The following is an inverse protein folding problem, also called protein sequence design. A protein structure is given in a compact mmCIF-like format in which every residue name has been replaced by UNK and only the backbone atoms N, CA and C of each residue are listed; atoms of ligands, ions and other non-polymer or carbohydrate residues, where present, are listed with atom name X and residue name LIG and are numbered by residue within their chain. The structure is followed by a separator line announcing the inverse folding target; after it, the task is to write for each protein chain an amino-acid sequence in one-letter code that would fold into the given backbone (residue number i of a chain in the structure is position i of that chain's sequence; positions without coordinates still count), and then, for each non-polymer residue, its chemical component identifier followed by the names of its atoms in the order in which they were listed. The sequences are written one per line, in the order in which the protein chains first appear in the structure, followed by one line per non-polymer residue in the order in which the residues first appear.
data_IF_327665025513
#
_entry.id   IF_327665025513
#
_cell.length_a   1.000
_cell.length_b   1.000
_cell.length_c   1.000
_cell.angle_alpha   90.00
_cell.angle_beta   90.00
_cell.angle_gamma   90.00
#
_symmetry.space_group_name_H-M   'P 1'
#
loop_
_entity.id
_entity.type
_entity.pdbx_description
1 polymer ?
#
# COMPACT_ATOMS: atom_id res chain seq x y z
N UNK A 1 30.13 -53.11 -6.14
CA UNK A 1 30.23 -52.00 -4.64
C UNK A 1 28.89 -51.16 -4.43
N UNK A 2 28.78 -52.08 -3.37
CA UNK A 2 27.62 -51.34 -2.51
C UNK A 2 28.40 -49.78 -1.63
N UNK A 3 27.92 -48.77 -1.95
CA UNK A 3 28.45 -47.62 -1.10
C UNK A 3 27.35 -47.53 0.09
N UNK A 4 27.60 -47.77 1.54
CA UNK A 4 27.08 -47.94 2.55
C UNK A 4 26.74 -46.13 2.71
N UNK A 5 25.59 -45.45 2.55
CA UNK A 5 25.59 -44.46 2.81
C UNK A 5 24.98 -44.35 4.64
N UNK A 6 26.28 -44.22 5.83
CA UNK A 6 25.74 -43.54 6.52
C UNK A 6 24.91 -42.95 7.11
N UNK A 7 23.94 -42.48 8.02
CA UNK A 7 23.12 -41.95 8.74
C UNK A 7 23.83 -41.12 9.47
N UNK A 8 22.44 -39.60 9.08
CA UNK A 8 22.56 -38.91 10.07
C UNK A 8 23.66 -38.05 11.29
N UNK A 9 24.08 -36.96 10.76
CA UNK A 9 24.75 -36.21 11.10
C UNK A 9 23.75 -35.32 11.02
N UNK A 10 22.72 -35.04 11.49
CA UNK A 10 21.07 -34.07 11.67
C UNK A 10 22.68 -32.89 12.34
N UNK A 11 23.44 -32.03 11.55
CA UNK A 11 24.47 -30.59 11.79
C UNK A 11 23.18 -29.59 12.23
N UNK A 12 22.98 -29.66 13.37
CA UNK A 12 22.32 -28.52 15.10
C UNK A 12 22.74 -27.33 13.91
N UNK A 13 22.53 -26.89 13.05
CA UNK A 13 22.43 -25.71 12.82
C UNK A 13 21.93 -24.69 13.83
N UNK A 14 22.82 -23.76 14.24
CA UNK A 14 22.76 -22.63 15.18
C UNK A 14 21.60 -22.15 14.40
N UNK A 15 20.07 -21.37 15.13
CA UNK A 15 18.93 -20.36 14.50
C UNK A 15 19.85 -19.36 14.23
N UNK A 16 19.72 -18.63 13.36
CA UNK A 16 19.89 -17.39 12.88
C UNK A 16 19.14 -16.54 13.60
N UNK A 17 19.94 -15.58 14.71
CA UNK A 17 19.28 -14.77 15.69
C UNK A 17 18.79 -13.31 15.10
N UNK A 18 17.59 -13.41 14.49
CA UNK A 18 16.95 -12.19 13.81
C UNK A 18 17.11 -11.00 15.56
N UNK A 19 17.76 -9.78 15.15
CA UNK A 19 17.70 -9.14 16.17
C UNK A 19 16.87 -8.11 16.28
N UNK A 20 16.35 -7.57 15.47
CA UNK A 20 14.53 -7.09 15.63
C UNK A 20 13.50 -7.76 15.65
N UNK A 21 12.45 -7.66 16.38
CA UNK A 21 10.87 -7.79 15.90
C UNK A 21 10.66 -7.54 15.15
N UNK A 22 10.01 -8.58 14.42
CA UNK A 22 8.84 -8.56 13.20
C UNK A 22 7.48 -9.04 13.92
N UNK A 23 6.13 -7.61 13.53
CA UNK A 23 5.46 -7.49 13.76
C UNK A 23 4.60 -8.37 12.88
N UNK A 24 3.86 -9.52 14.02
CA UNK A 24 2.74 -10.72 13.07
C UNK A 24 0.94 -10.15 13.09
N UNK A 25 0.66 -10.09 11.70
CA UNK A 25 -0.80 -9.71 11.83
C UNK A 25 -1.13 -10.71 10.92
N UNK A 26 -1.68 -11.65 11.78
CA UNK A 26 -2.33 -12.35 11.61
C UNK A 26 -3.91 -11.89 10.66
N UNK A 27 -4.18 -13.57 10.03
CA UNK A 27 -5.67 -13.20 8.81
C UNK A 27 -6.27 -13.57 8.97
N UNK A 28 -7.33 -13.97 8.44
CA UNK A 28 -8.87 -15.01 8.04
C UNK A 28 -8.23 -16.32 7.53
N UNK A 29 -9.20 -16.91 7.81
CA UNK A 29 -9.71 -18.18 7.14
C UNK A 29 -8.48 -19.03 6.52
N UNK A 30 -8.11 -19.78 5.44
CA UNK A 30 -6.62 -20.73 4.80
C UNK A 30 -5.67 -19.51 5.24
N UNK A 31 -5.47 -18.39 5.00
CA UNK A 31 -4.04 -17.86 5.05
C UNK A 31 -3.68 -18.08 6.57
N UNK A 32 -4.59 -18.02 7.38
CA UNK A 32 -4.11 -18.17 8.88
C UNK A 32 -3.73 -19.54 8.89
N UNK A 33 -4.00 -20.41 8.66
CA UNK A 33 -3.63 -22.07 8.52
C UNK A 33 -1.67 -22.27 7.65
N UNK A 34 -2.20 -21.85 6.25
CA UNK A 34 -0.84 -21.77 5.76
C UNK A 34 0.20 -20.32 6.47
N UNK A 35 -0.10 -19.74 7.29
CA UNK A 35 0.53 -18.82 7.69
C UNK A 35 1.60 -19.54 9.06
N UNK A 36 0.57 -20.10 9.65
CA UNK A 36 1.39 -21.31 10.64
C UNK A 36 1.82 -22.16 9.80
N UNK A 37 1.86 -22.82 9.13
CA UNK A 37 2.67 -23.59 8.42
C UNK A 37 3.96 -23.10 7.81
N UNK A 38 3.70 -22.17 7.28
CA UNK A 38 5.06 -21.33 7.02
C UNK A 38 5.95 -21.54 8.27
N UNK A 39 5.53 -20.46 9.23
CA UNK A 39 6.20 -20.20 10.61
C UNK A 39 7.27 -21.73 11.22
N UNK A 40 6.24 -22.36 11.25
CA UNK A 40 6.60 -23.71 11.79
C UNK A 40 7.16 -24.53 11.26
N UNK A 41 7.37 -24.66 9.60
CA UNK A 41 8.08 -25.29 9.10
C UNK A 41 9.15 -24.68 7.95
N UNK A 42 9.34 -23.36 7.36
CA UNK A 42 10.13 -22.52 6.93
C UNK A 42 10.97 -21.85 8.14
N UNK A 43 10.41 -20.80 8.64
CA UNK A 43 11.10 -19.51 9.64
C UNK A 43 11.60 -20.16 11.24
N UNK A 44 10.51 -20.59 12.13
CA UNK A 44 11.28 -21.31 12.81
C UNK A 44 12.47 -22.48 13.20
N UNK A 45 12.22 -23.07 12.48
CA UNK A 45 13.45 -24.21 12.78
C UNK A 45 14.88 -23.32 12.04
N UNK A 46 14.66 -22.41 11.25
CA UNK A 46 16.06 -21.92 11.24
C UNK A 46 16.45 -20.17 11.93
N UNK A 47 15.57 -19.48 11.97
CA UNK A 47 15.65 -18.28 12.69
C UNK A 47 15.41 -18.12 14.27
N UNK A 48 15.82 -17.63 14.97
CA UNK A 48 15.58 -17.24 16.47
C UNK A 48 14.75 -15.80 16.24
N UNK A 49 13.24 -15.35 16.15
CA UNK A 49 12.42 -14.55 15.86
C UNK A 49 11.89 -14.17 17.01
N UNK A 50 11.63 -12.87 17.62
CA UNK A 50 10.83 -12.06 18.27
C UNK A 50 9.29 -11.95 17.68
N UNK A 51 8.37 -12.41 17.91
CA UNK A 51 7.14 -12.17 16.96
C UNK A 51 6.51 -10.93 18.04
N UNK A 52 6.21 -9.94 17.41
CA UNK A 52 4.83 -9.18 18.35
C UNK A 52 3.54 -9.92 17.68
N UNK A 53 2.89 -10.31 18.13
CA UNK A 53 1.41 -10.96 17.25
C UNK A 53 0.54 -10.23 17.66
N UNK A 54 -0.16 -9.54 16.31
CA UNK A 54 -1.77 -9.27 16.30
C UNK A 54 -2.60 -10.28 15.39
N UNK A 55 -3.92 -10.48 15.94
CA UNK A 55 -4.64 -10.81 15.21
C UNK A 55 -5.54 -10.43 14.54
N UNK A 56 -6.11 -10.32 13.43
CA UNK A 56 -6.11 -9.37 12.70
C UNK A 56 -7.86 -9.77 12.19
N UNK A 57 -7.98 -11.19 12.38
CA UNK A 57 -9.37 -11.78 12.02
C UNK A 57 -10.57 -11.32 12.38
N UNK A 58 -11.45 -11.63 11.53
CA UNK A 58 -12.79 -10.92 11.53
C UNK A 58 -13.23 -10.53 13.35
N UNK A 59 -13.48 -11.71 13.64
CA UNK A 59 -13.79 -11.48 15.15
C UNK A 59 -13.58 -10.72 16.28
N UNK A 60 -11.77 -10.78 15.99
CA UNK A 60 -10.80 -10.09 16.91
C UNK A 60 -11.01 -8.52 16.37
N UNK A 61 -11.36 -8.45 15.27
CA UNK A 61 -11.37 -7.22 15.16
C UNK A 61 -12.70 -6.17 15.38
N UNK A 62 -13.93 -6.92 15.33
CA UNK A 62 -15.05 -7.24 15.62
C UNK A 62 -15.15 -6.70 17.23
N UNK A 63 -14.41 -7.23 18.03
CA UNK A 63 -14.66 -7.25 19.05
C UNK A 63 -14.05 -6.13 19.92
N UNK A 64 -12.78 -5.80 19.12
CA UNK A 64 -12.01 -4.41 19.67
C UNK A 64 -12.54 -3.27 19.24
N UNK A 65 -13.71 -3.28 17.92
CA UNK A 65 -13.93 -2.04 17.08
C UNK A 65 -13.16 -1.67 16.48
N UNK A 66 -12.17 -2.42 15.77
CA UNK A 66 -11.33 -2.58 14.53
C UNK A 66 -9.52 -1.80 15.55
N UNK A 67 -9.91 -1.56 16.62
CA UNK A 67 -8.60 -1.02 17.50
C UNK A 67 -7.27 -1.61 17.10
N UNK A 68 -7.71 -3.02 17.49
CA UNK A 68 -6.47 -4.10 17.12
C UNK A 68 -5.32 -3.54 15.66
N UNK A 69 -6.03 -3.12 14.58
CA UNK A 69 -5.48 -3.41 13.39
C UNK A 69 -4.28 -1.52 13.31
N UNK A 70 -5.21 -0.91 14.25
CA UNK A 70 -4.66 0.84 14.73
C UNK A 70 -2.95 0.35 15.05
N UNK A 71 -3.23 -0.09 16.67
CA UNK A 71 -1.93 -1.31 17.33
C UNK A 71 -1.08 -1.79 16.83
N UNK A 72 -1.30 -2.73 15.80
CA UNK A 72 -0.89 -3.42 14.97
C UNK A 72 -0.08 -2.37 14.02
N UNK A 73 -0.55 -1.72 13.27
CA UNK A 73 -0.41 -0.39 12.21
C UNK A 73 1.33 0.48 13.28
N UNK A 74 0.55 0.83 14.44
CA UNK A 74 1.66 1.88 15.01
C UNK A 74 2.80 0.56 15.59
N UNK A 75 2.76 -0.69 15.78
CA UNK A 75 3.39 -1.62 16.16
C UNK A 75 4.68 -1.57 15.10
N UNK A 76 4.10 -1.67 13.96
CA UNK A 76 4.98 -2.09 12.46
C UNK A 76 6.01 -0.40 12.65
N UNK A 77 5.17 0.54 12.80
CA UNK A 77 6.18 1.99 13.19
C UNK A 77 7.05 1.94 14.05
N UNK A 78 6.89 1.16 14.93
CA UNK A 78 7.88 1.25 16.11
C UNK A 78 8.73 0.10 15.80
N UNK A 79 8.85 -0.91 15.55
CA UNK A 79 9.79 -1.73 15.32
C UNK A 79 10.20 -1.80 13.72
N UNK A 80 9.63 -1.14 12.99
CA UNK A 80 10.51 -0.99 11.06
C UNK A 80 10.12 -1.87 10.32
N UNK A 81 9.25 -3.33 10.86
CA UNK A 81 8.90 -4.10 10.09
C UNK A 81 7.88 -4.95 10.14
N UNK A 82 6.78 -5.43 9.82
CA UNK A 82 5.08 -6.08 10.14
C UNK A 82 5.34 -7.52 8.75
N UNK A 83 4.72 -8.45 8.93
CA UNK A 83 3.96 -9.42 8.07
C UNK A 83 2.74 -9.43 8.28
N UNK A 84 2.42 -9.42 7.20
CA UNK A 84 0.17 -9.05 7.32
C UNK A 84 -0.07 -10.40 6.36
N UNK A 85 -0.76 -11.24 7.18
CA UNK A 85 -1.60 -12.33 6.92
C UNK A 85 -3.07 -11.62 5.21
N UNK A 86 -4.06 -12.08 4.63
CA UNK A 86 -4.74 -11.87 4.07
C UNK A 86 -5.94 -11.65 5.53
N UNK A 87 -7.25 -10.83 4.80
CA UNK A 87 -7.83 -10.32 5.56
C UNK A 87 -9.07 -10.86 5.22
N UNK A 88 -10.20 -10.89 5.50
CA UNK A 88 -11.57 -10.23 4.97
C UNK A 88 -12.03 -9.19 4.99
N UNK A 89 -12.43 -8.55 3.86
CA UNK A 89 -13.05 -7.17 4.49
C UNK A 89 -14.61 -7.40 3.98
N UNK A 90 -15.27 -6.88 4.90
CA UNK A 90 -16.88 -7.68 4.97
C UNK A 90 -17.71 -6.87 4.10
N UNK A 91 -18.53 -7.61 3.31
CA UNK A 91 -19.63 -7.31 2.55
C UNK A 91 -21.03 -7.30 3.46
N UNK A 92 -22.12 -6.89 3.28
CA UNK A 92 -23.61 -6.96 3.68
C UNK A 92 -23.82 -8.93 4.30
N UNK A 93 -23.32 -9.60 3.30
CA UNK A 93 -22.94 -10.86 3.91
C UNK A 93 -22.65 -11.76 4.78
N UNK A 94 -21.13 -11.24 4.67
CA UNK A 94 -20.05 -11.31 5.58
C UNK A 94 -20.40 -10.65 7.14
N UNK A 95 -21.46 -9.70 7.38
CA UNK A 95 -21.99 -8.95 8.15
C UNK A 95 -22.52 -9.66 8.95
N UNK A 96 -23.88 -10.24 8.27
CA UNK A 96 -25.00 -11.14 8.40
C UNK A 96 -24.62 -12.28 9.16
N UNK A 97 -23.48 -13.07 8.02
CA UNK A 97 -22.92 -14.77 8.55
C UNK A 97 -21.71 -14.32 9.83
N UNK A 98 -21.13 -13.41 10.21
CA UNK A 98 -20.18 -13.22 11.40
C UNK A 98 -20.89 -12.46 12.53
N UNK A 99 -22.01 -12.28 12.56
CA UNK A 99 -23.33 -11.61 13.38
C UNK A 99 -21.76 -9.77 13.61
N UNK A 100 -21.59 -9.19 12.51
CA UNK A 100 -20.89 -7.91 13.02
C UNK A 100 -21.26 -7.21 13.50
N UNK A 101 -20.88 -6.05 14.71
CA UNK A 101 -21.23 -5.06 14.64
C UNK A 101 -21.58 -3.72 13.79
N UNK A 102 -21.04 -4.08 12.46
CA UNK A 102 -21.08 -3.14 11.28
C UNK A 102 -20.26 -3.13 10.26
N UNK A 103 -20.34 -3.03 8.96
CA UNK A 103 -19.71 -3.40 8.00
C UNK A 103 -18.43 -2.37 8.01
N UNK A 104 -16.80 -3.21 8.41
CA UNK A 104 -15.82 -2.93 8.86
C UNK A 104 -14.87 -2.37 7.70
N UNK A 105 -14.60 -1.15 7.44
CA UNK A 105 -13.29 -0.83 6.67
C UNK A 105 -12.11 -1.83 6.19
N UNK A 106 -11.23 -1.99 5.14
CA UNK A 106 -10.30 -2.81 5.10
C UNK A 106 -9.50 -2.18 6.21
N UNK A 107 -8.74 -3.47 7.07
CA UNK A 107 -8.07 -2.91 7.39
C UNK A 107 -6.57 -2.18 6.70
N UNK A 108 -5.87 -2.98 5.29
CA UNK A 108 -5.28 -2.61 4.59
C UNK A 108 -5.21 -1.15 4.20
N UNK A 109 -6.53 -0.80 4.18
CA UNK A 109 -6.57 0.71 4.00
C UNK A 109 -6.19 1.49 5.11
N UNK A 110 -6.42 1.41 6.42
CA UNK A 110 -5.89 1.72 8.31
C UNK A 110 -4.64 2.03 8.12
N UNK A 111 -3.94 0.59 7.84
CA UNK A 111 -2.43 0.43 7.88
C UNK A 111 -1.92 1.22 7.52
N UNK A 112 -2.13 1.22 6.06
CA UNK A 112 -1.21 2.36 5.15
C UNK A 112 -1.41 3.77 5.19
N UNK A 113 -2.87 3.94 5.57
CA UNK A 113 -2.45 5.46 5.90
C UNK A 113 -1.60 5.95 7.68
N UNK A 114 -1.97 5.27 8.55
CA UNK A 114 -0.76 5.49 9.51
C UNK A 114 0.44 5.36 9.18
N UNK A 115 0.89 4.33 8.57
CA UNK A 115 2.36 3.87 8.17
C UNK A 115 2.94 5.03 7.44
N UNK A 116 2.12 5.69 6.58
CA UNK A 116 2.33 6.25 5.19
C UNK A 116 3.31 5.19 4.02
N UNK A 117 3.74 5.99 2.94
CA UNK A 117 4.70 4.70 2.28
C UNK A 117 3.88 4.80 0.62
N UNK A 118 4.56 3.56 0.07
CA UNK A 118 4.47 3.07 -1.24
C UNK A 118 4.32 2.05 -1.54
N UNK A 119 3.30 1.62 -2.50
CA UNK A 119 3.20 -0.10 -2.29
C UNK A 119 3.66 -0.14 -3.99
N UNK A 120 5.08 -1.25 -4.18
CA UNK A 120 5.23 -1.36 -5.20
C UNK A 120 4.76 -2.62 -5.64
N UNK A 121 4.34 -3.25 -6.44
CA UNK A 121 4.25 -4.70 -7.10
C UNK A 121 5.06 -4.93 -7.95
N UNK A 122 5.82 -5.77 -7.62
CA UNK A 122 7.20 -6.21 -8.69
C UNK A 122 6.19 -7.42 -9.15
N UNK A 123 6.34 -7.99 -10.35
CA UNK A 123 5.67 -9.01 -10.98
C UNK A 123 6.53 -10.25 -10.80
N UNK A 124 6.00 -11.40 -10.31
CA UNK A 124 6.59 -12.80 -10.04
C UNK A 124 6.36 -13.28 -11.34
N UNK A 125 7.51 -13.32 -12.09
CA UNK A 125 7.67 -14.13 -13.37
C UNK A 125 8.49 -15.90 -12.88
N UNK A 126 7.50 -16.76 -13.53
CA UNK A 126 7.73 -17.87 -13.22
C UNK A 126 7.72 -18.47 -14.96
N UNK A 127 9.05 -19.39 -15.13
CA UNK A 127 9.58 -19.54 -16.39
C UNK A 127 8.88 -20.71 -17.24
N UNK A 128 8.02 -21.74 -16.31
CA UNK A 128 6.50 -22.61 -16.36
C UNK A 128 5.09 -21.92 -17.06
N UNK A 129 5.33 -20.43 -16.56
CA UNK A 129 3.84 -20.18 -16.78
C UNK A 129 3.72 -19.12 -17.91
N UNK A 130 3.45 -19.25 -19.16
CA UNK A 130 3.04 -18.04 -20.27
C UNK A 130 2.55 -16.80 -19.54
N UNK A 131 3.28 -15.89 -20.16
CA UNK A 131 3.02 -14.25 -19.83
C UNK A 131 1.48 -14.36 -20.61
N UNK A 132 1.03 -12.72 -20.26
CA UNK A 132 -0.52 -12.55 -20.69
C UNK A 132 0.04 -11.61 -21.97
N UNK A 133 1.05 -11.15 -21.83
CA UNK A 133 1.75 -10.50 -22.87
C UNK A 133 2.92 -10.82 -23.38
N UNK A 134 3.18 -11.75 -24.33
CA UNK A 134 4.42 -12.58 -24.53
C UNK A 134 5.38 -11.37 -25.26
N UNK A 135 5.66 -9.84 -25.41
CA UNK A 135 6.23 -9.34 -26.18
C UNK A 135 6.96 -8.55 -24.78
N UNK A 136 6.19 -8.56 -23.90
CA UNK A 136 6.92 -7.64 -22.72
C UNK A 136 8.02 -8.58 -22.12
N UNK A 137 9.15 -8.63 -22.65
CA UNK A 137 10.35 -8.93 -21.84
C UNK A 137 11.05 -8.95 -20.24
N UNK A 138 10.53 -7.34 -20.15
CA UNK A 138 11.32 -6.70 -18.95
C UNK A 138 9.78 -6.50 -18.27
N UNK A 139 10.05 -6.69 -16.29
CA UNK A 139 9.06 -6.29 -15.91
C UNK A 139 8.59 -5.12 -15.85
N UNK A 140 7.50 -4.51 -15.68
CA UNK A 140 6.64 -3.59 -15.25
C UNK A 140 6.67 -3.07 -13.89
N UNK A 141 7.25 -2.29 -13.33
CA UNK A 141 6.99 -1.99 -11.49
C UNK A 141 6.06 -0.94 -11.61
N UNK A 142 4.63 -1.21 -10.59
CA UNK A 142 3.78 0.06 -10.68
C UNK A 142 4.11 0.46 -9.08
N UNK A 143 4.40 1.23 -8.97
CA UNK A 143 4.58 2.15 -7.42
C UNK A 143 3.36 3.08 -7.29
N UNK A 144 2.59 2.59 -6.07
CA UNK A 144 1.20 3.12 -5.85
C UNK A 144 1.22 3.93 -4.14
N UNK A 145 0.56 5.33 -4.43
CA UNK A 145 0.74 6.04 -3.20
C UNK A 145 -0.25 5.49 -2.12
N UNK A 146 -0.16 5.68 -0.99
CA UNK A 146 -0.96 4.63 0.05
C UNK A 146 -1.78 5.74 0.55
N UNK A 147 -1.13 6.55 0.90
CA UNK A 147 -2.01 7.94 1.35
C UNK A 147 -3.23 8.67 0.77
N UNK A 148 -4.09 9.36 1.18
CA UNK A 148 -4.95 10.05 0.94
C UNK A 148 -5.75 9.13 -0.52
N UNK A 149 -5.88 10.47 -1.29
CA UNK A 149 -6.79 10.14 -2.70
C UNK A 149 -8.01 9.05 -2.26
N UNK A 150 -8.18 7.74 -2.99
CA UNK A 150 -9.43 7.08 -3.49
C UNK A 150 -9.20 6.30 -1.85
N UNK A 151 -8.28 5.99 -1.05
CA UNK A 151 -8.26 5.18 0.02
C UNK A 151 -9.27 6.08 1.32
N UNK A 152 -8.83 7.39 1.24
CA UNK A 152 -9.60 8.83 2.08
C UNK A 152 -10.23 9.79 1.40
N UNK A 153 -11.11 9.00 0.38
CA UNK A 153 -12.12 9.95 -0.39
C UNK A 153 -13.58 10.00 0.44
N UNK A 154 -14.04 11.08 0.81
CA UNK A 154 -15.34 10.73 0.81
C UNK A 154 -16.42 10.79 -0.26
N UNK A 155 -17.11 9.76 -0.25
CA UNK A 155 -18.52 9.49 -1.58
C UNK A 155 -19.52 9.58 -0.89
N UNK A 156 -20.54 9.81 -1.67
CA UNK A 156 -21.85 9.82 -1.41
C UNK A 156 -23.08 9.76 -2.48
N UNK A 157 -23.94 9.37 -2.52
CA UNK A 157 -25.33 9.06 -3.11
C UNK A 157 -26.09 10.99 -3.18
N UNK A 158 -25.84 11.41 -3.95
CA UNK A 158 -27.09 12.64 -4.34
C UNK A 158 -28.34 12.16 -4.69
N UNK A 159 -29.36 12.44 -3.11
CA UNK A 159 -30.49 11.83 -3.56
C UNK A 159 -31.51 12.35 -4.55
N UNK A 160 -31.07 13.46 -5.11
CA UNK A 160 -32.39 14.53 -6.33
C UNK A 160 -31.83 15.38 -6.63
N UNK A 161 -32.60 16.67 -6.50
CA UNK A 161 -32.30 17.90 -7.19
C UNK A 161 -31.88 18.62 -6.13
N UNK A 162 -30.39 19.25 -6.37
CA UNK A 162 -29.51 20.32 -5.32
C UNK A 162 -28.51 20.94 -5.21
N UNK A 163 -27.02 21.37 -4.75
CA UNK A 163 -26.31 21.68 -5.04
C UNK A 163 -25.06 21.29 -4.67
N UNK A 164 -23.95 20.73 -5.17
CA UNK A 164 -23.29 20.85 -4.36
C UNK A 164 -21.82 21.70 -4.19
N UNK A 165 -21.71 21.95 -3.08
CA UNK A 165 -20.38 22.79 -2.79
C UNK A 165 -19.23 21.99 -1.97
N UNK A 166 -18.26 22.70 -2.30
CA UNK A 166 -17.04 22.32 -1.29
C UNK A 166 -16.35 23.63 -1.26
N UNK A 167 -15.82 23.34 0.20
CA UNK A 167 -15.57 24.35 1.57
C UNK A 167 -14.74 23.88 1.96
N UNK A 168 -13.08 24.97 2.13
CA UNK A 168 -12.04 24.70 3.10
C UNK A 168 -12.10 26.34 3.59
N UNK A 169 -11.72 25.83 4.53
CA UNK A 169 -11.30 27.00 6.03
C UNK A 169 -10.15 27.14 6.81
N UNK A 170 -9.18 27.70 6.87
CA UNK A 170 -8.40 27.81 8.01
C UNK A 170 -8.17 27.54 8.99
N UNK A 171 -7.50 26.93 9.71
CA UNK A 171 -7.75 26.54 10.94
C UNK A 171 -8.12 27.82 12.61
N UNK A 172 -7.50 29.14 11.86
CA UNK A 172 -7.82 30.44 12.64
C UNK A 172 -8.92 30.84 12.38
N UNK A 173 -9.61 29.99 10.96
CA UNK A 173 -11.06 30.98 10.46
C UNK A 173 -10.96 32.06 9.66
N UNK A 174 -9.68 32.60 9.53
CA UNK A 174 -9.67 34.11 8.86
C UNK A 174 -9.51 33.83 7.39
N UNK A 175 -9.57 33.03 6.99
CA UNK A 175 -9.31 32.00 5.22
C UNK A 175 -10.84 31.27 4.93
N UNK A 176 -10.86 31.07 4.02
CA UNK A 176 -11.95 30.46 3.26
C UNK A 176 -11.57 30.57 1.93
N UNK A 177 -12.23 29.00 1.05
CA UNK A 177 -12.48 28.84 -0.24
C UNK A 177 -13.53 27.90 -0.50
N UNK A 178 -14.64 29.07 -1.45
CA UNK A 178 -16.03 27.54 -1.46
C UNK A 178 -16.17 27.75 -2.87
N UNK A 179 -15.91 26.77 -3.34
CA UNK A 179 -16.41 26.32 -5.00
C UNK A 179 -18.35 25.61 -5.05
N UNK A 180 -18.43 26.39 -5.42
CA UNK A 180 -19.95 25.57 -6.33
C UNK A 180 -19.54 24.23 -7.34
N UNK A 181 -19.69 23.46 -7.16
CA UNK A 181 -19.14 22.20 -7.62
C UNK A 181 -19.96 21.92 -8.82
N UNK A 182 -21.36 21.48 -8.28
CA UNK A 182 -22.10 20.74 -9.98
C UNK A 182 -23.91 21.19 -8.94
N UNK A 183 -24.84 21.91 -9.98
CA UNK A 183 -26.16 21.85 -9.67
C UNK A 183 -26.54 20.21 -10.39
N UNK A 184 -27.20 19.68 -9.44
CA UNK A 184 -27.68 18.50 -9.95
C UNK A 184 -29.12 18.39 -10.17
N UNK A 185 -29.61 18.27 -11.26
CA UNK A 185 -31.22 18.26 -11.61
C UNK A 185 -32.12 16.88 -11.26
N UNK A 186 -31.10 16.12 -10.70
CA UNK A 186 -31.89 14.82 -10.33
C UNK A 186 -30.64 14.40 -9.49
N UNK A 187 -31.17 12.53 -8.78
CA UNK A 187 -30.17 11.78 -8.04
C UNK A 187 -28.92 11.42 -8.73
N UNK A 188 -27.77 11.54 -7.81
CA UNK A 188 -26.71 10.97 -8.40
C UNK A 188 -25.40 10.76 -7.91
N UNK A 189 -24.08 11.02 -7.50
CA UNK A 189 -23.24 10.57 -7.18
C UNK A 189 -21.88 11.09 -6.72
N UNK A 190 -21.49 11.74 -5.93
CA UNK A 190 -20.28 12.96 -5.25
C UNK A 190 -19.48 11.81 -4.69
N UNK A 191 -18.01 12.57 -5.01
CA UNK A 191 -16.95 12.47 -4.59
C UNK A 191 -15.84 13.03 -4.14
N UNK A 192 -15.18 13.65 -2.72
CA UNK A 192 -14.31 14.54 -2.90
C UNK A 192 -12.96 13.89 -2.09
N UNK A 193 -11.60 14.12 -2.88
CA UNK A 193 -10.23 13.61 -2.30
C UNK A 193 -9.48 14.55 -2.21
N UNK A 194 -8.21 14.21 -1.31
CA UNK A 194 -7.42 15.48 -0.78
C UNK A 194 -6.07 14.22 -0.57
N UNK A 195 -5.11 15.27 -0.57
CA UNK A 195 -3.48 14.84 -0.42
C UNK A 195 -2.97 15.91 0.41
N UNK A 196 -1.18 15.50 0.91
CA UNK A 196 -0.46 16.12 1.28
C UNK A 196 0.93 16.39 0.97
N UNK A 197 1.51 17.98 0.93
CA UNK A 197 2.80 17.77 0.26
C UNK A 197 3.47 17.07 0.86
N UNK A 198 3.82 16.90 1.77
CA UNK A 198 4.94 15.97 2.33
C UNK A 198 4.64 14.14 2.33
N UNK A 199 3.23 13.97 1.78
CA UNK A 199 2.99 12.68 1.58
C UNK A 199 3.32 12.22 0.67
N UNK A 200 3.15 13.30 -1.08
CA UNK A 200 3.55 13.28 -1.85
C UNK A 200 4.82 13.14 -2.63
N UNK A 201 5.74 14.15 -1.39
CA UNK A 201 7.00 13.92 -1.58
C UNK A 201 7.91 12.67 -1.07
N UNK A 202 7.30 12.36 0.03
CA UNK A 202 7.67 10.97 0.27
C UNK A 202 7.73 9.85 -0.52
N UNK A 203 6.50 9.76 -1.56
CA UNK A 203 6.07 9.04 -2.22
C UNK A 203 7.10 9.44 -3.29
N UNK A 204 7.61 10.42 -3.96
CA UNK A 204 8.55 10.88 -4.58
C UNK A 204 9.92 9.71 -4.44
N UNK A 205 9.95 10.31 -3.52
CA UNK A 205 11.73 9.95 -2.92
C UNK A 205 11.77 8.42 -2.84
N UNK A 206 10.26 7.50 -2.12
CA UNK A 206 10.45 6.24 -2.60
C UNK A 206 10.50 5.64 -3.62
N UNK A 207 9.81 6.07 -4.52
CA UNK A 207 9.81 5.76 -5.88
C UNK A 207 11.57 5.98 -6.70
N UNK A 208 11.93 7.32 -6.33
CA UNK A 208 13.68 7.35 -6.90
C UNK A 208 14.26 6.78 -6.23
N UNK A 209 14.45 6.27 -5.07
CA UNK A 209 14.90 5.66 -4.61
C UNK A 209 14.90 3.67 -5.13
N UNK A 210 13.90 3.54 -5.17
CA UNK A 210 13.44 1.95 -5.67
C UNK A 210 14.19 1.94 -7.13
N UNK A 211 13.99 2.95 -7.87
CA UNK A 211 14.39 3.10 -9.03
C UNK A 211 16.04 2.96 -9.45
N UNK A 212 16.66 3.68 -8.33
CA UNK A 212 18.06 3.84 -7.99
C UNK A 212 18.65 2.39 -7.39
N UNK A 213 18.00 1.39 -6.58
CA UNK A 213 18.23 0.53 -6.40
C UNK A 213 18.06 -0.35 -7.29
N UNK A 214 17.08 -0.67 -8.12
CA UNK A 214 17.16 -1.28 -9.60
C UNK A 214 18.25 -1.19 -10.62
N UNK A 215 18.38 0.54 -10.94
CA UNK A 215 18.90 0.59 -11.74
C UNK A 215 17.93 1.07 -13.23
N UNK A 216 16.65 0.87 -12.73
CA UNK A 216 15.61 1.10 -13.93
C UNK A 216 15.02 3.16 -13.51
N UNK A 217 14.71 3.19 -15.41
CA UNK A 217 14.26 4.52 -15.11
C UNK A 217 12.47 4.84 -13.92
N UNK A 218 12.75 6.14 -13.91
CA UNK A 218 11.30 6.38 -13.58
C UNK A 218 10.68 6.99 -14.47
N UNK A 219 9.34 6.64 -14.19
CA UNK A 219 8.08 7.84 -14.84
C UNK A 219 7.00 7.75 -14.07
N UNK A 220 6.76 9.34 -13.81
CA UNK A 220 5.32 9.63 -12.47
C UNK A 220 4.41 10.08 -13.99
N UNK A 221 3.49 9.36 -13.76
CA UNK A 221 2.24 9.41 -14.96
C UNK A 221 0.98 10.05 -14.30
N UNK A 222 0.66 11.17 -14.95
CA UNK A 222 -0.64 11.89 -14.33
C UNK A 222 -1.63 11.95 -15.83
N UNK A 223 -2.98 12.97 -15.32
CA UNK A 223 -3.75 13.74 -16.05
C UNK A 223 -3.76 15.32 -15.56
N UNK A 224 -2.62 15.80 -15.80
CA UNK A 224 -2.50 17.52 -15.04
C UNK A 224 -2.93 17.87 -16.06
N UNK A 225 -3.75 17.66 -17.33
CA UNK A 225 -4.35 18.26 -18.29
C UNK A 225 -5.60 18.70 -17.99
N UNK A 226 -6.17 17.64 -17.22
CA UNK A 226 -7.50 17.67 -16.71
C UNK A 226 -7.44 17.97 -15.23
N UNK A 227 -6.92 17.70 -14.73
CA UNK A 227 -6.64 17.76 -13.67
C UNK A 227 -5.16 18.54 -12.54
N UNK A 228 -5.34 19.82 -13.21
CA UNK A 228 -5.15 20.70 -13.38
C UNK A 228 -3.99 20.97 -12.01
N UNK A 229 -4.46 21.20 -10.81
CA UNK A 229 -4.21 21.44 -9.57
C UNK A 229 -3.98 20.00 -8.70
N UNK A 230 -4.84 19.32 -8.64
CA UNK A 230 -4.16 17.94 -7.82
C UNK A 230 -3.36 16.88 -8.42
N UNK A 231 -3.29 16.68 -9.93
CA UNK A 231 -2.16 15.86 -10.29
C UNK A 231 -0.87 16.92 -10.67
N UNK A 232 -0.85 18.34 -11.12
CA UNK A 232 -0.31 19.34 -11.29
C UNK A 232 0.69 19.41 -9.91
N UNK A 233 0.03 19.49 -8.97
CA UNK A 233 0.87 19.19 -7.31
C UNK A 233 1.57 18.04 -7.49
N UNK A 234 1.45 16.71 -7.61
CA UNK A 234 2.36 15.35 -7.85
C UNK A 234 3.51 15.75 -9.01
N UNK A 235 2.91 16.09 -10.30
CA UNK A 235 4.26 16.48 -11.03
C UNK A 235 4.99 17.55 -10.44
N UNK A 236 4.65 18.80 -10.07
CA UNK A 236 5.48 19.97 -9.96
C UNK A 236 6.63 19.36 -8.50
N UNK A 237 5.93 18.85 -7.35
CA UNK A 237 6.79 18.40 -6.15
C UNK A 237 7.65 16.99 -6.45
N UNK A 238 7.19 15.95 -7.71
CA UNK A 238 8.15 15.03 -7.55
C UNK A 238 9.04 15.71 -8.33
N UNK A 239 9.18 17.00 -9.37
CA UNK A 239 9.96 17.36 -10.28
C UNK A 239 10.97 17.76 -8.95
N UNK A 240 10.35 18.59 -8.25
CA UNK A 240 11.18 19.39 -7.16
C UNK A 240 12.28 18.39 -6.37
N UNK A 241 11.69 17.01 -5.67
CA UNK A 241 12.09 16.56 -5.04
C UNK A 241 13.39 15.23 -5.94
N UNK A 242 13.27 15.63 -7.20
CA UNK A 242 14.24 14.65 -8.11
C UNK A 242 15.56 15.57 -8.53
N UNK A 243 14.99 16.87 -8.43
CA UNK A 243 16.02 17.94 -9.07
C UNK A 243 16.80 18.48 -7.52
N UNK A 244 16.17 18.24 -7.15
CA UNK A 244 17.24 19.00 -5.33
C UNK A 244 17.59 17.71 -4.68
N UNK A 245 16.82 16.40 -4.79
CA UNK A 245 17.96 14.96 -4.37
C UNK A 245 18.32 13.96 -4.83
N UNK A 246 17.73 13.55 -6.32
CA UNK A 246 18.11 12.78 -6.87
C UNK A 246 18.99 12.99 -8.41
N UNK A 247 18.58 14.47 -8.74
CA UNK A 247 19.61 14.08 -9.93
C UNK A 247 20.73 13.62 -10.41
N UNK A 248 21.76 13.81 -9.71
CA UNK A 248 23.00 13.31 -9.79
C UNK A 248 23.21 12.19 -9.54
N UNK A 249 21.92 11.44 -8.60
CA UNK A 249 22.57 9.78 -8.43
C UNK A 249 21.64 9.29 -9.66
N UNK A 250 21.10 9.71 -10.30
CA UNK A 250 20.16 9.08 -11.43
C UNK A 250 21.09 9.25 -12.59
N UNK A 251 21.81 10.59 -12.98
CA UNK A 251 22.83 11.05 -13.60
C UNK A 251 24.00 9.86 -13.60
N UNK A 252 24.66 9.33 -12.51
CA UNK A 252 25.56 8.45 -12.07
C UNK A 252 25.46 7.36 -12.16
N UNK A 253 24.35 6.56 -11.86
CA UNK A 253 23.23 5.32 -12.41
C UNK A 253 22.76 5.55 -13.84
N UNK A 254 23.05 6.43 -14.52
CA UNK A 254 22.61 5.87 -16.07
C UNK A 254 21.36 6.09 -16.24
N UNK A 255 20.22 6.28 -15.36
CA UNK A 255 18.92 5.94 -15.49
C UNK A 255 17.72 7.41 -15.64
N UNK A 256 16.98 7.79 -16.20
CA UNK A 256 16.16 8.94 -15.97
C UNK A 256 14.76 8.92 -15.12
N UNK A 257 14.22 9.76 -14.89
CA UNK A 257 13.48 10.31 -14.63
C UNK A 257 12.20 11.16 -15.54
N UNK A 258 10.97 10.93 -15.52
CA UNK A 258 9.96 11.72 -16.54
C UNK A 258 8.52 11.75 -15.94
N UNK A 259 8.24 12.56 -16.46
CA UNK A 259 6.94 13.11 -16.51
C UNK A 259 6.29 12.73 -17.75
N UNK A 260 5.06 11.86 -17.73
CA UNK A 260 4.28 11.25 -18.90
C UNK A 260 2.74 11.58 -18.46
N UNK A 261 1.93 11.86 -19.27
CA UNK A 261 0.96 11.47 -19.69
C UNK A 261 0.25 10.36 -19.05
N UNK A 262 -0.69 10.07 -18.91
CA UNK A 262 -1.16 8.97 -18.52
C UNK A 262 -1.43 7.84 -19.92
N UNK A 263 -2.38 8.62 -20.99
CA UNK A 263 -2.58 8.34 -22.04
C UNK A 263 -0.97 7.50 -22.46
N UNK A 264 0.26 9.03 -23.27
CA UNK A 264 1.46 7.73 -23.49
C UNK A 264 1.74 6.76 -22.51
N UNK A 265 1.76 6.72 -20.96
CA UNK A 265 2.09 5.29 -20.50
C UNK A 265 1.23 4.18 -20.99
N UNK A 266 -0.22 4.13 -21.44
CA UNK A 266 -0.44 2.97 -21.77
C UNK A 266 -0.38 2.79 -22.88
N UNK A 267 -0.04 3.71 -24.18
CA UNK A 267 0.23 3.53 -25.29
C UNK A 267 1.63 3.06 -25.50
#
# INVERSE_FOLDING_TARGET
ICIKITHNQFIFMSKIKVKNPVVELDGDEMTRIIWSFIKDKLIKPYLELDLKYYDLGMESRDKTDDQITIDAAKAIKQYGVGVKCATITPDEARVEEFKLKKMWRSPNGTIRNILGGTVFREPIICKNVPKLVPGWTQPIVIGRHAFGDQYRATDFLVPGEGNLEVKWISKDGKSKKEFKVFDFPSSGTALTMYNLDDSIKNFARACMNYGLGRKWPVYLSTKNTILKAYDGRFKDLFQEVFDKEFSDKFKEANISYEHRLIDDMVA
#
